data_IF_543758746865
#
_entry.id   IF_543758746865
#
_cell.length_a   1.000
_cell.length_b   1.000
_cell.length_c   1.000
_cell.angle_alpha   90.00
_cell.angle_beta   90.00
_cell.angle_gamma   90.00
#
_symmetry.space_group_name_H-M   'P 1'
#
loop_
_entity.id
_entity.type
_entity.pdbx_description
1 polymer ?
#
# COMPACT_ATOMS: atom_id res chain seq x y z
N UNK A 1 -25.82 12.20 28.59
CA UNK A 1 -25.57 11.68 27.25
C UNK A 1 -25.14 12.45 26.23
N UNK A 2 -23.82 12.25 25.67
CA UNK A 2 -23.03 12.83 24.27
C UNK A 2 -24.25 12.13 23.11
N UNK A 3 -24.42 13.25 22.35
CA UNK A 3 -25.35 12.71 21.38
C UNK A 3 -24.51 13.93 19.89
N UNK A 4 -24.97 12.61 18.85
CA UNK A 4 -23.88 12.88 17.81
C UNK A 4 -24.89 13.70 16.37
N UNK A 5 -24.29 14.48 15.32
CA UNK A 5 -25.48 15.08 15.07
C UNK A 5 -24.50 14.79 13.48
N UNK A 6 -25.61 14.10 12.55
CA UNK A 6 -25.27 14.32 11.13
C UNK A 6 -24.65 15.74 10.71
N UNK A 7 -23.87 16.06 10.19
CA UNK A 7 -23.08 17.14 9.42
C UNK A 7 -23.25 17.61 8.02
N UNK A 8 -23.35 16.58 7.60
CA UNK A 8 -23.66 16.24 5.84
C UNK A 8 -23.77 14.68 5.54
N UNK A 9 -24.60 15.04 4.32
CA UNK A 9 -24.66 13.18 3.50
C UNK A 9 -24.24 13.50 2.17
N UNK A 10 -23.36 13.10 1.46
CA UNK A 10 -22.45 12.53 0.51
C UNK A 10 -22.73 11.70 -0.33
N UNK A 11 -22.82 11.62 -1.45
CA UNK A 11 -22.34 10.07 -2.54
C UNK A 11 -21.27 9.93 -2.87
N UNK A 12 -20.19 8.94 -3.07
CA UNK A 12 -19.42 8.77 -3.49
C UNK A 12 -18.80 9.29 -4.57
N UNK A 13 -19.34 10.41 -5.74
CA UNK A 13 -18.75 10.49 -6.71
C UNK A 13 -18.86 11.91 -6.17
N UNK A 14 -19.59 12.83 -4.83
CA UNK A 14 -19.20 14.10 -4.64
C UNK A 14 -17.41 14.42 -4.51
N UNK A 15 -17.31 15.93 -5.29
CA UNK A 15 -16.42 16.15 -5.03
C UNK A 15 -16.07 17.07 -3.76
N UNK A 16 -16.50 17.56 -3.37
CA UNK A 16 -16.58 18.35 -1.54
C UNK A 16 -15.57 17.16 -0.58
N UNK A 17 -16.17 15.71 -0.93
CA UNK A 17 -15.71 14.91 -0.24
C UNK A 17 -14.82 14.16 -0.09
N UNK A 18 -13.98 14.29 -1.99
CA UNK A 18 -12.81 13.87 -2.50
C UNK A 18 -11.85 15.67 -2.05
N UNK A 19 -12.52 16.67 -1.76
CA UNK A 19 -11.31 17.74 -1.73
C UNK A 19 -11.21 16.95 -0.35
N UNK A 20 -12.18 17.23 0.39
CA UNK A 20 -11.79 17.09 2.06
C UNK A 20 -10.70 15.68 2.24
N UNK A 21 -10.95 15.01 1.61
CA UNK A 21 -10.03 13.57 1.27
C UNK A 21 -8.48 13.87 1.17
N UNK A 22 -8.50 14.83 -0.14
CA UNK A 22 -7.24 15.50 -0.71
C UNK A 22 -6.60 16.22 0.24
N UNK A 23 -7.15 16.83 1.05
CA UNK A 23 -6.76 18.01 2.00
C UNK A 23 -6.13 17.12 3.21
N UNK A 24 -7.35 16.22 3.72
CA UNK A 24 -6.95 15.68 5.44
C UNK A 24 -6.65 14.19 5.43
N UNK A 25 -6.41 13.51 4.27
CA UNK A 25 -6.13 11.94 4.06
C UNK A 25 -5.91 11.58 5.13
N UNK A 26 -4.75 12.24 6.37
CA UNK A 26 -4.31 11.21 7.63
C UNK A 26 -5.47 11.26 8.24
N UNK A 27 -6.69 12.07 8.44
CA UNK A 27 -7.38 12.32 8.97
C UNK A 27 -8.41 11.19 9.43
N UNK A 28 -8.56 10.41 7.58
CA UNK A 28 -9.68 9.18 7.33
C UNK A 28 -8.82 8.21 7.93
N UNK A 29 -7.77 7.61 8.17
CA UNK A 29 -7.20 6.82 8.85
C UNK A 29 -6.96 6.75 10.08
N UNK A 30 -6.79 5.55 10.92
CA UNK A 30 -6.20 5.81 12.44
C UNK A 30 -4.32 5.81 12.49
N UNK A 31 -4.38 6.99 12.01
CA UNK A 31 -2.90 7.63 12.26
C UNK A 31 -2.26 7.46 13.82
N UNK A 32 -1.20 7.00 14.05
CA UNK A 32 -0.75 6.53 15.21
C UNK A 32 0.35 8.02 15.47
N UNK A 33 -0.37 8.88 15.40
CA UNK A 33 0.21 10.21 16.15
C UNK A 33 1.25 9.98 17.29
N UNK A 34 0.76 9.51 18.06
CA UNK A 34 1.55 9.15 19.31
C UNK A 34 2.01 8.17 19.45
N UNK A 35 2.79 7.34 18.37
CA UNK A 35 3.75 6.17 18.22
C UNK A 35 5.18 7.19 18.68
N UNK A 36 5.52 6.37 19.42
CA UNK A 36 7.18 6.68 19.77
C UNK A 36 8.42 6.35 18.43
N UNK A 37 8.04 5.67 17.31
CA UNK A 37 8.31 5.12 16.21
C UNK A 37 8.26 5.71 15.33
N UNK A 38 9.65 6.15 14.49
CA UNK A 38 8.83 7.26 13.41
C UNK A 38 8.07 7.59 11.88
N UNK A 39 7.28 8.25 12.10
CA UNK A 39 6.28 8.37 11.00
C UNK A 39 6.53 7.87 9.27
N UNK A 40 6.22 6.30 9.29
CA UNK A 40 6.87 5.97 7.66
C UNK A 40 5.82 5.87 6.91
N UNK A 41 4.40 6.33 7.26
CA UNK A 41 3.38 5.91 6.20
C UNK A 41 3.44 7.24 5.35
N UNK A 42 3.66 7.14 4.63
CA UNK A 42 3.71 8.39 3.36
C UNK A 42 2.40 8.40 2.96
N UNK A 43 2.26 9.43 2.87
CA UNK A 43 0.44 10.02 2.02
C UNK A 43 0.61 11.39 1.22
N UNK A 44 -0.39 11.22 0.17
CA UNK A 44 -0.28 12.62 -0.44
C UNK A 44 -0.37 13.96 0.56
N UNK A 45 -0.99 13.79 1.97
CA UNK A 45 -0.70 15.41 2.72
C UNK A 45 0.35 15.34 3.84
N UNK A 46 1.87 14.22 3.40
CA UNK A 46 2.70 14.34 4.24
C UNK A 46 4.13 14.06 3.86
N UNK A 47 3.85 13.49 2.30
CA UNK A 47 5.14 13.40 1.47
C UNK A 47 4.73 13.96 -0.18
N UNK A 48 5.78 14.30 -0.13
CA UNK A 48 6.19 14.76 -2.03
C UNK A 48 5.92 13.81 -3.25
N UNK A 49 6.62 12.70 -2.86
CA UNK A 49 6.30 11.72 -3.80
C UNK A 49 5.31 10.67 -3.94
N UNK A 50 4.32 10.26 -2.52
CA UNK A 50 3.08 10.38 -2.92
C UNK A 50 2.58 10.76 -3.34
N UNK A 51 2.31 12.31 -2.86
CA UNK A 51 1.76 13.56 -3.76
C UNK A 51 2.20 13.76 -5.70
N UNK A 52 2.97 13.54 -5.50
CA UNK A 52 3.30 13.88 -7.42
C UNK A 52 2.74 12.23 -7.82
N UNK A 53 2.89 11.05 -7.07
CA UNK A 53 2.36 9.81 -8.08
C UNK A 53 0.45 10.13 -7.76
N UNK A 54 -0.20 10.61 -6.57
CA UNK A 54 -1.61 10.96 -7.03
C UNK A 54 -1.83 12.17 -7.93
N UNK A 55 -1.13 13.16 -8.28
CA UNK A 55 -0.77 14.22 -9.26
C UNK A 55 -1.00 13.38 -10.78
N UNK A 56 -0.37 12.77 -10.80
CA UNK A 56 0.02 11.63 -11.95
C UNK A 56 -1.03 11.07 -12.26
N UNK A 57 -1.32 10.08 -11.18
CA UNK A 57 -2.94 9.56 -11.83
C UNK A 57 -4.56 10.34 -11.97
N UNK A 58 -4.07 10.96 -10.89
CA UNK A 58 -4.97 12.31 -11.62
C UNK A 58 -5.13 12.87 -12.59
N UNK A 59 -3.92 13.24 -13.65
CA UNK A 59 -3.86 13.40 -14.46
C UNK A 59 -4.06 12.31 -15.84
N UNK A 60 -3.76 11.25 -14.92
CA UNK A 60 -3.86 9.96 -16.39
C UNK A 60 -5.34 9.25 -16.20
N UNK A 61 -5.82 10.17 -15.37
CA UNK A 61 -7.57 9.51 -15.57
C UNK A 61 -8.27 10.47 -16.49
N UNK A 62 -9.29 9.53 -17.25
CA UNK A 62 -9.66 9.79 -18.24
C UNK A 62 -10.86 10.64 -17.81
N UNK A 63 -11.74 10.61 -16.66
CA UNK A 63 -12.76 11.21 -16.17
C UNK A 63 -12.54 11.74 -14.44
N UNK A 64 -12.64 13.32 -14.35
CA UNK A 64 -12.72 12.94 -13.01
C UNK A 64 -13.69 12.54 -11.83
N UNK A 65 -14.98 12.24 -12.55
CA UNK A 65 -15.78 11.54 -11.58
C UNK A 65 -15.69 10.22 -11.44
N UNK A 66 -15.15 9.81 -12.44
CA UNK A 66 -15.01 8.58 -12.35
C UNK A 66 -13.69 7.71 -11.72
N UNK A 67 -12.61 8.94 -11.09
CA UNK A 67 -11.60 9.06 -10.57
C UNK A 67 -11.99 9.22 -9.27
N UNK A 68 -12.88 10.39 -9.21
CA UNK A 68 -13.53 10.64 -7.73
C UNK A 68 -13.93 9.28 -7.29
N UNK A 69 -14.66 8.30 -7.28
CA UNK A 69 -15.72 7.53 -7.51
C UNK A 69 -14.54 6.48 -6.71
N UNK A 70 -13.57 6.17 -7.42
CA UNK A 70 -13.09 4.97 -7.45
C UNK A 70 -11.89 5.39 -6.18
N UNK A 71 -12.07 6.44 -5.83
CA UNK A 71 -10.77 7.17 -4.78
C UNK A 71 -11.91 7.14 -3.47
N UNK A 72 -13.23 7.57 -3.42
CA UNK A 72 -14.26 7.62 -2.53
C UNK A 72 -14.97 5.77 -2.37
N UNK A 73 -14.16 4.93 -3.24
CA UNK A 73 -14.92 3.84 -2.69
C UNK A 73 -13.90 3.19 -2.07
N UNK A 74 -12.75 3.58 -1.67
CA UNK A 74 -11.32 3.07 -0.54
C UNK A 74 -12.07 3.42 0.85
N UNK A 75 -13.12 4.41 1.10
CA UNK A 75 -13.83 5.06 2.11
C UNK A 75 -14.95 3.86 2.50
N UNK A 76 -14.97 3.42 4.21
CA UNK A 76 -14.15 3.79 5.36
C UNK A 76 -12.45 3.26 5.35
N UNK A 77 -11.55 3.24 5.47
CA UNK A 77 -10.42 2.28 5.55
C UNK A 77 -10.45 1.72 7.12
N UNK A 78 -10.04 0.58 7.04
CA UNK A 78 -9.49 -0.18 8.24
C UNK A 78 -8.24 0.18 8.74
N UNK A 79 -8.74 0.59 9.99
CA UNK A 79 -7.33 1.10 11.18
C UNK A 79 -6.14 0.32 11.09
N UNK A 80 -6.07 -0.98 10.36
CA UNK A 80 -4.83 -1.89 10.70
C UNK A 80 -4.50 -1.99 8.77
N UNK A 81 -5.35 -1.17 7.89
CA UNK A 81 -5.13 -1.66 6.61
C UNK A 81 -3.19 -1.00 6.16
N UNK A 82 -2.62 0.15 6.88
CA UNK A 82 -1.45 0.34 6.07
C UNK A 82 -0.39 -0.15 6.96
N UNK A 83 0.85 -0.95 6.77
CA UNK A 83 1.91 -0.92 7.13
C UNK A 83 3.18 0.21 7.17
N UNK A 84 3.42 0.53 9.00
CA UNK A 84 4.08 1.48 9.44
C UNK A 84 5.59 1.50 9.02
N UNK A 85 5.71 0.28 8.10
CA UNK A 85 7.26 0.01 7.99
C UNK A 85 7.81 1.37 6.80
N UNK A 86 9.17 1.33 7.40
CA UNK A 86 10.00 2.40 6.23
C UNK A 86 10.06 2.13 4.63
N UNK A 87 10.32 0.85 4.80
CA UNK A 87 10.37 0.26 3.44
C UNK A 87 9.10 0.36 2.23
N UNK A 88 7.81 1.04 3.17
CA UNK A 88 7.12 1.43 2.07
C UNK A 88 7.07 3.36 1.95
N UNK A 89 7.82 3.76 2.98
CA UNK A 89 8.20 5.14 2.75
C UNK A 89 8.85 5.74 1.64
N UNK A 90 7.83 6.53 0.57
CA UNK A 90 8.12 6.97 -0.93
C UNK A 90 9.20 7.79 -0.89
N UNK A 91 9.46 7.97 -0.01
CA UNK A 91 10.73 9.41 0.36
C UNK A 91 11.64 8.81 0.36
N UNK A 92 12.25 7.04 0.83
CA UNK A 92 13.32 5.90 1.34
C UNK A 92 13.38 5.23 -0.08
N UNK A 93 12.15 5.03 -0.59
CA UNK A 93 12.19 3.69 -1.64
C UNK A 93 10.92 3.73 -2.55
N UNK A 94 12.00 3.64 -3.76
CA UNK A 94 10.72 3.21 -5.28
C UNK A 94 10.57 1.74 -5.34
N UNK A 95 9.14 1.35 -5.33
CA UNK A 95 8.90 -0.05 -5.86
C UNK A 95 7.95 0.03 -6.31
N UNK A 96 7.45 -0.89 -7.21
CA UNK A 96 6.13 -1.21 -8.37
C UNK A 96 4.97 -1.44 -7.09
N UNK A 97 4.28 -0.24 -6.95
CA UNK A 97 2.94 -0.30 -6.28
C UNK A 97 1.97 -1.53 -6.68
N UNK A 98 2.04 -1.61 -8.26
CA UNK A 98 0.66 -2.77 -8.29
C UNK A 98 1.17 -4.49 -8.21
N UNK A 99 3.00 -4.44 -7.63
CA UNK A 99 3.06 -5.92 -7.11
C UNK A 99 3.42 -5.75 -5.48
N UNK A 100 3.31 -4.89 -4.54
CA UNK A 100 3.59 -4.49 -3.53
C UNK A 100 3.07 -3.07 -3.34
N UNK A 101 2.16 -3.01 -1.63
CA UNK A 101 2.01 -1.82 -1.24
C UNK A 101 2.31 -1.61 0.57
N UNK A 102 2.10 -0.15 1.26
CA UNK A 102 1.56 0.01 2.01
C UNK A 102 0.19 -0.61 2.75
N UNK A 103 -0.36 -0.87 1.81
CA UNK A 103 -2.16 -1.20 2.28
C UNK A 103 -1.79 -2.75 2.35
N UNK A 104 -2.53 -3.50 3.23
CA UNK A 104 -2.31 -4.71 3.16
C UNK A 104 -3.86 -5.57 2.34
N UNK A 105 -3.55 -6.20 0.97
CA UNK A 105 -3.77 -6.04 0.53
C UNK A 105 -3.37 -7.38 -0.91
N UNK A 106 -4.17 -8.28 -1.09
CA UNK A 106 -3.94 -9.65 -1.57
C UNK A 106 -3.35 -9.16 -3.07
N UNK A 107 -2.71 -9.74 -4.00
CA UNK A 107 -2.25 -9.82 -4.93
C UNK A 107 -1.60 -10.54 -5.65
N UNK A 108 -1.69 -10.45 -7.31
CA UNK A 108 -1.25 -11.54 -7.71
C UNK A 108 0.17 -11.74 -7.71
N UNK A 109 0.56 -12.96 -6.98
CA UNK A 109 1.97 -13.71 -7.83
C UNK A 109 2.62 -12.91 -8.81
N UNK A 110 3.83 -12.22 -8.31
CA UNK A 110 4.69 -12.52 -9.49
C UNK A 110 6.02 -13.55 -9.55
N UNK A 111 6.58 -14.21 -10.62
CA UNK A 111 7.80 -14.87 -10.74
C UNK A 111 9.15 -13.74 -10.57
N UNK A 112 8.88 -12.63 -11.57
CA UNK A 112 9.63 -11.85 -11.35
C UNK A 112 10.45 -11.16 -9.78
N UNK A 113 11.39 -10.79 -9.39
CA UNK A 113 11.47 -10.51 -7.96
C UNK A 113 11.19 -8.84 -8.36
N UNK A 114 10.83 -8.29 -7.09
CA UNK A 114 10.13 -7.16 -6.71
C UNK A 114 11.23 -6.54 -6.85
N UNK A 115 11.81 -4.90 -6.70
CA UNK A 115 13.11 -4.14 -6.59
C UNK A 115 12.53 -3.26 -5.83
N UNK A 116 13.31 -2.79 -4.76
CA UNK A 116 13.31 -1.64 -3.66
C UNK A 116 14.61 -1.03 -4.12
N UNK A 117 14.49 0.43 -4.51
CA UNK A 117 15.25 1.52 -5.25
C UNK A 117 15.23 2.62 -4.75
N UNK A 118 16.45 3.23 -4.11
CA UNK A 118 16.73 4.23 -3.30
C UNK A 118 15.63 5.33 -4.11
N UNK A 119 15.55 5.91 -3.50
CA UNK A 119 14.95 7.31 -3.91
C UNK A 119 16.68 8.28 -3.93
N UNK A 120 16.57 8.72 -2.71
CA UNK A 120 18.15 9.45 -2.65
C UNK A 120 19.02 8.91 -4.01
N UNK A 121 19.77 7.84 -3.63
CA UNK A 121 21.14 7.04 -4.73
C UNK A 121 20.41 6.79 -5.61
N UNK A 122 19.48 6.30 -5.94
CA UNK A 122 18.59 6.22 -7.71
C UNK A 122 19.02 4.79 -8.11
N UNK A 123 19.75 3.47 -6.37
CA UNK A 123 19.91 2.41 -6.85
C UNK A 123 19.45 1.56 -6.57
N UNK A 124 19.09 0.23 -7.22
CA UNK A 124 18.51 -0.99 -6.76
C UNK A 124 19.33 -1.18 -4.85
N UNK A 125 18.41 -1.00 -4.11
CA UNK A 125 19.21 -1.73 -2.85
C UNK A 125 18.83 -2.82 -1.98
N UNK A 126 17.74 -3.52 -2.73
CA UNK A 126 17.75 -4.84 -2.41
C UNK A 126 16.59 -5.45 -3.32
N UNK A 127 15.95 -6.86 -3.17
CA UNK A 127 14.90 -7.50 -4.35
C UNK A 127 14.28 -8.60 -3.19
N UNK A 128 12.84 -8.14 -3.16
CA UNK A 128 12.44 -9.61 -2.71
C UNK A 128 11.42 -10.57 -3.49
N UNK A 129 11.80 -11.98 -3.96
CA UNK A 129 11.60 -13.14 -4.87
C UNK A 129 10.28 -13.53 -3.50
N UNK A 130 8.94 -13.44 -4.45
CA UNK A 130 8.06 -13.87 -4.16
C UNK A 130 8.38 -15.44 -3.96
N UNK A 131 9.07 -15.78 -4.91
CA UNK A 131 9.31 -17.42 -4.23
C UNK A 131 8.69 -18.42 -5.56
N UNK A 132 9.98 -19.47 -6.06
CA UNK A 132 9.66 -20.60 -7.63
C UNK A 132 10.16 -21.62 -7.15
N UNK A 133 10.75 -21.97 -5.90
CA UNK A 133 11.59 -22.97 -5.35
C UNK A 133 10.72 -24.28 -5.04
N UNK A 134 9.53 -23.98 -4.81
CA UNK A 134 8.66 -25.53 -4.60
C UNK A 134 8.77 -25.98 -6.18
N UNK A 135 9.38 -26.96 -6.57
CA UNK A 135 9.53 -27.93 -8.02
C UNK A 135 8.33 -27.99 -8.53
N UNK A 136 6.92 -27.99 -8.17
CA UNK A 136 6.33 -28.15 -8.99
C UNK A 136 6.17 -27.05 -10.22
N UNK A 137 6.19 -27.41 -11.46
CA UNK A 137 6.29 -26.79 -12.67
C UNK A 137 4.81 -25.95 -12.74
N UNK A 138 3.62 -26.35 -12.51
CA UNK A 138 2.68 -25.45 -12.94
C UNK A 138 2.16 -24.32 -12.48
N UNK A 139 3.08 -23.39 -13.28
CA UNK A 139 2.99 -22.37 -14.36
C UNK A 139 1.20 -21.99 -14.10
N UNK A 140 0.14 -22.67 -14.24
CA UNK A 140 -0.88 -22.64 -14.67
C UNK A 140 -2.00 -21.82 -13.28
N UNK A 141 -1.67 -22.71 -12.15
CA UNK A 141 -2.28 -22.16 -11.19
C UNK A 141 -2.53 -20.51 -10.85
N UNK A 142 -3.77 -20.11 -10.29
CA UNK A 142 -3.62 -18.48 -9.98
C UNK A 142 -3.17 -18.85 -8.75
N UNK A 143 -1.85 -17.66 -8.44
CA UNK A 143 -1.31 -17.78 -7.21
C UNK A 143 -1.73 -16.43 -6.76
N UNK A 144 -2.59 -15.70 -5.16
CA UNK A 144 -2.17 -14.51 -4.67
C UNK A 144 -0.89 -14.71 -3.35
N UNK A 145 -0.41 -13.20 -3.21
CA UNK A 145 0.22 -13.08 -2.57
C UNK A 145 0.19 -12.04 -2.09
N UNK A 146 0.48 -12.25 -0.32
CA UNK A 146 0.44 -10.72 0.30
C UNK A 146 1.93 -10.85 1.10
N UNK A 147 1.95 -9.78 1.38
CA UNK A 147 3.71 -9.19 2.24
C UNK A 147 3.30 -8.09 3.68
N UNK A 148 4.34 -8.58 4.41
CA UNK A 148 3.88 -7.78 5.77
C UNK A 148 5.72 -7.79 6.13
N UNK A 149 5.93 -6.26 6.18
CA UNK A 149 6.87 -5.63 6.43
C UNK A 149 7.01 -5.99 8.16
N UNK A 150 8.45 -5.96 8.47
CA UNK A 150 8.40 -5.98 10.04
C UNK A 150 8.41 -3.82 10.31
N UNK A 151 7.99 -3.39 11.25
CA UNK A 151 8.43 -2.09 11.21
C UNK A 151 9.21 -1.45 11.43
N UNK A 152 10.48 -2.12 12.23
CA UNK A 152 11.68 -1.75 12.96
C UNK A 152 12.99 -2.38 12.22
N UNK A 153 13.06 -3.68 12.44
CA UNK A 153 13.66 -5.15 11.94
C UNK A 153 13.90 -5.50 10.55
N UNK A 154 14.65 -5.57 9.74
CA UNK A 154 15.19 -5.44 8.57
C UNK A 154 14.40 -6.70 7.84
N UNK A 155 13.13 -7.35 8.57
CA UNK A 155 12.54 -8.46 8.44
C UNK A 155 11.34 -8.11 7.36
N UNK A 156 11.04 -9.04 6.34
CA UNK A 156 9.82 -9.68 5.73
C UNK A 156 9.43 -10.28 5.30
N UNK A 157 7.56 -10.78 5.06
CA UNK A 157 7.36 -12.26 4.99
C UNK A 157 6.88 -11.91 3.68
N UNK A 158 6.93 -12.66 2.46
CA UNK A 158 5.57 -13.05 2.07
C UNK A 158 4.93 -14.58 1.87
N UNK A 159 3.54 -14.03 1.67
CA UNK A 159 2.58 -14.92 1.62
C UNK A 159 1.92 -15.60 0.96
N UNK A 160 2.46 -16.70 0.39
CA UNK A 160 1.77 -17.28 -0.77
C UNK A 160 0.27 -17.91 -1.05
N UNK A 161 -0.33 -18.01 -1.10
CA UNK A 161 -1.54 -18.57 -1.23
C UNK A 161 -1.72 -18.87 -3.22
N UNK A 162 -2.43 -20.22 -2.84
CA UNK A 162 -2.84 -21.27 -4.30
C UNK A 162 -4.16 -22.49 -3.83
N UNK A 163 -4.68 -22.19 -4.98
CA UNK A 163 -6.39 -23.07 -4.64
C UNK A 163 -5.49 -23.94 -4.34
N UNK A 164 -6.26 -25.09 -3.14
CA UNK A 164 -5.96 -26.46 -3.26
C UNK A 164 -4.61 -26.47 -2.69
N UNK A 165 -3.93 -25.97 -2.32
CA UNK A 165 -2.29 -26.36 -2.02
C UNK A 165 -2.51 -25.40 -0.68
N UNK A 166 -1.06 -25.92 0.28
CA UNK A 166 -0.89 -25.42 1.34
C UNK A 166 0.01 -23.71 0.66
N UNK A 167 -0.90 -23.26 2.05
CA UNK A 167 0.24 -21.77 2.02
C UNK A 167 2.00 -21.88 2.75
N UNK A 168 2.28 -21.30 1.22
CA UNK A 168 3.16 -21.03 1.67
C UNK A 168 4.32 -19.49 2.24
N UNK A 169 4.89 -19.82 3.24
CA UNK A 169 5.16 -18.27 3.57
C UNK A 169 7.18 -18.47 3.91
N UNK A 170 7.37 -17.33 2.53
CA UNK A 170 8.91 -16.99 2.70
C UNK A 170 9.14 -15.98 3.46
N UNK A 171 10.37 -16.31 4.34
CA UNK A 171 11.14 -15.18 5.90
C UNK A 171 12.23 -14.28 4.70
N UNK A 172 11.47 -13.26 4.89
CA UNK A 172 12.98 -12.61 4.18
C UNK A 172 13.62 -11.80 5.09
N UNK A 173 15.03 -12.07 5.55
CA UNK A 173 16.19 -10.84 6.33
C UNK A 173 16.98 -10.40 5.93
N UNK A 174 17.03 -8.78 5.49
CA UNK A 174 18.06 -8.23 5.19
C UNK A 174 19.24 -8.21 5.63
N UNK A 175 20.55 -8.14 5.16
CA UNK A 175 21.78 -8.46 5.84
C UNK A 175 22.17 -6.85 5.81
#
# INVERSE_FOLDING_TARGET
>A
METTDIVSLHQNSSEDIYALFEQFYDHFHANPQASSHGKFISSHSNDIHALDQLRVIKNKASSSSQFVKKMMTSLPYTCQSQSPSPYFDLSLFRYDEKLISAIDRHRHCTEHPIKFMSVRQNVVKFKIKPGSDSGASDSRAKRISSFLFHPFFPLALSIQQTYMQPTVVNIHFRR
#
